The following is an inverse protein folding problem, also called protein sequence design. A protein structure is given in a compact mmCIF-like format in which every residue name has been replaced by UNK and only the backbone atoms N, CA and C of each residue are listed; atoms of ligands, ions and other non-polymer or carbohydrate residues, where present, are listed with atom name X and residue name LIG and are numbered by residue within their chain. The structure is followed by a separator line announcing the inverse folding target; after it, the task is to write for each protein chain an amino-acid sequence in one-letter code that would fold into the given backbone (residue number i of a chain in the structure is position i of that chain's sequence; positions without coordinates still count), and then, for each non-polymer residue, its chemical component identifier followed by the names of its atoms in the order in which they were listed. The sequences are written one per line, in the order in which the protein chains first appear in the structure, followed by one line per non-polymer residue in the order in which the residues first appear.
data_IF_613604862398
#
_entry.id   IF_613604862398
#
_cell.length_a   1.000
_cell.length_b   1.000
_cell.length_c   1.000
_cell.angle_alpha   90.00
_cell.angle_beta   90.00
_cell.angle_gamma   90.00
#
_symmetry.space_group_name_H-M   'P 1'
#
loop_
_entity.id
_entity.type
_entity.pdbx_description
1 polymer ?
#
# COMPACT_ATOMS: atom_id res chain seq x y z
N UNK A 1 -13.94 -14.52 -29.92
CA UNK A 1 -14.61 -13.33 -28.99
C UNK A 1 -13.85 -12.76 -27.49
N UNK A 2 -13.42 -11.69 -27.90
CA UNK A 2 -13.04 -11.42 -26.57
C UNK A 2 -13.69 -10.30 -26.25
N UNK A 3 -14.85 -11.27 -24.92
CA UNK A 3 -15.17 -10.08 -24.11
C UNK A 3 -14.54 -8.95 -23.29
N UNK A 4 -15.06 -7.64 -23.37
CA UNK A 4 -14.12 -6.69 -23.13
C UNK A 4 -14.43 -6.30 -21.73
N UNK A 5 -13.42 -6.06 -20.89
CA UNK A 5 -13.03 -6.15 -19.61
C UNK A 5 -13.99 -4.88 -19.04
N UNK A 6 -15.71 -4.87 -19.06
CA UNK A 6 -16.27 -3.68 -17.92
C UNK A 6 -16.75 -4.18 -16.62
N UNK A 7 -15.33 -4.60 -16.10
CA UNK A 7 -15.19 -5.13 -15.19
C UNK A 7 -15.70 -3.97 -13.73
N UNK A 8 -15.04 -3.21 -13.91
CA UNK A 8 -15.40 -2.06 -13.02
C UNK A 8 -17.13 -1.57 -13.53
N UNK A 9 -17.60 -1.17 -14.32
CA UNK A 9 -19.10 -1.20 -14.48
C UNK A 9 -19.55 -2.29 -13.66
N UNK A 10 -19.45 -3.28 -13.82
CA UNK A 10 -20.32 -4.74 -13.17
C UNK A 10 -20.17 -4.91 -11.85
N UNK A 11 -19.57 -3.93 -11.42
CA UNK A 11 -19.55 -3.71 -9.81
C UNK A 11 -20.35 -3.30 -8.98
N UNK A 12 -20.59 -1.47 -9.72
CA UNK A 12 -21.38 -0.61 -9.67
C UNK A 12 -22.68 -0.81 -10.01
N UNK A 13 -22.98 -1.73 -10.91
CA UNK A 13 -24.15 -2.52 -11.51
C UNK A 13 -25.05 -3.42 -10.49
N UNK A 14 -24.14 -4.17 -9.68
CA UNK A 14 -24.50 -5.18 -9.07
C UNK A 14 -24.58 -4.29 -7.29
N UNK A 15 -23.76 -3.21 -7.16
CA UNK A 15 -24.06 -3.04 -5.80
C UNK A 15 -25.39 -1.94 -5.88
N UNK A 16 -25.97 -0.96 -7.05
CA UNK A 16 -27.37 -0.92 -7.24
C UNK A 16 -28.25 -1.48 -7.72
N UNK A 17 -28.20 -2.64 -8.02
CA UNK A 17 -28.88 -3.73 -8.07
C UNK A 17 -29.55 -4.43 -6.65
N UNK A 18 -28.45 -4.62 -5.75
CA UNK A 18 -28.54 -4.79 -4.03
C UNK A 18 -29.35 -3.77 -3.68
N UNK A 19 -29.03 -2.72 -3.78
CA UNK A 19 -30.06 -1.66 -2.74
C UNK A 19 -31.74 -1.37 -3.75
N UNK A 20 -31.73 -1.74 -4.95
CA UNK A 20 -32.95 -1.23 -5.92
C UNK A 20 -33.57 -2.39 -5.86
N UNK A 21 -33.27 -3.36 -6.37
CA UNK A 21 -34.46 -4.78 -6.69
C UNK A 21 -34.62 -5.45 -5.61
N UNK A 22 -36.50 -5.41 -5.54
CA UNK A 22 -37.13 -6.38 -4.43
C UNK A 22 -36.81 -7.58 -4.49
N UNK A 23 -36.25 -8.29 -3.92
CA UNK A 23 -35.95 -10.20 -4.12
C UNK A 23 -36.84 -10.64 -3.37
N UNK A 24 -37.39 -11.64 -3.45
CA UNK A 24 -37.81 -12.50 -2.58
C UNK A 24 -36.84 -13.51 -1.78
N UNK A 25 -37.27 -13.13 -0.75
CA UNK A 25 -36.68 -14.14 0.41
C UNK A 25 -36.07 -15.42 0.18
N UNK A 26 -34.68 -15.62 -0.46
CA UNK A 26 -34.55 -17.45 -0.54
C UNK A 26 -35.28 -17.74 0.88
N UNK A 27 -35.55 -19.28 0.66
CA UNK A 27 -36.28 -20.16 2.08
C UNK A 27 -35.43 -19.87 3.16
N UNK A 28 -35.35 -19.15 4.46
CA UNK A 28 -34.84 -19.29 5.53
C UNK A 28 -33.70 -18.02 5.37
N UNK A 29 -32.92 -17.64 4.43
CA UNK A 29 -32.37 -16.69 4.42
C UNK A 29 -32.27 -15.04 4.42
N UNK A 30 -31.47 -13.85 4.68
CA UNK A 30 -31.65 -12.79 4.84
C UNK A 30 -31.65 -12.41 3.31
N UNK A 31 -32.13 -11.14 3.14
CA UNK A 31 -31.89 -10.49 1.50
C UNK A 31 -30.35 -10.09 1.60
N UNK A 32 -30.77 -9.28 0.19
CA UNK A 32 -29.38 -8.84 0.21
C UNK A 32 -28.77 -7.69 0.92
N UNK A 33 -29.93 -6.87 0.78
CA UNK A 33 -29.69 -5.58 1.98
C UNK A 33 -29.43 -5.92 3.09
N UNK A 34 -30.37 -6.68 3.81
CA UNK A 34 -30.20 -6.96 5.09
C UNK A 34 -28.80 -7.63 5.84
N UNK A 35 -28.40 -8.77 4.55
CA UNK A 35 -26.47 -9.18 4.51
C UNK A 35 -25.93 -7.76 4.24
N UNK A 36 -25.95 -7.16 3.73
CA UNK A 36 -25.28 -6.13 3.52
C UNK A 36 -25.13 -4.99 4.80
N UNK A 37 -25.87 -4.38 5.31
CA UNK A 37 -26.34 -3.79 6.67
C UNK A 37 -25.79 -4.79 8.18
N UNK A 38 -25.92 -5.71 7.36
CA UNK A 38 -25.32 -6.40 8.69
C UNK A 38 -23.54 -6.70 8.71
N UNK A 39 -23.30 -7.19 7.17
CA UNK A 39 -21.80 -7.18 7.11
C UNK A 39 -21.23 -5.61 7.34
N UNK A 40 -22.16 -4.66 6.67
CA UNK A 40 -21.43 -3.45 6.97
C UNK A 40 -21.50 -3.25 8.71
N UNK A 41 -22.43 -3.44 9.56
CA UNK A 41 -22.54 -3.17 10.80
C UNK A 41 -21.20 -3.79 11.59
N UNK A 42 -21.20 -5.25 11.41
CA UNK A 42 -20.00 -6.10 11.55
C UNK A 42 -18.40 -5.54 11.32
N UNK A 43 -18.37 -4.88 10.40
CA UNK A 43 -17.19 -4.62 9.77
C UNK A 43 -16.74 -3.54 10.36
N UNK A 44 -17.48 -2.56 10.23
CA UNK A 44 -17.52 -0.94 11.16
C UNK A 44 -16.86 -1.74 12.66
N UNK A 45 -18.00 -1.95 13.54
CA UNK A 45 -17.61 -2.49 14.87
C UNK A 45 -16.05 -3.55 15.02
N UNK A 46 -15.86 -4.49 14.28
CA UNK A 46 -14.71 -4.50 14.16
C UNK A 46 -13.42 -3.89 14.03
N UNK A 47 -13.57 -2.84 12.67
CA UNK A 47 -12.45 -1.94 12.52
C UNK A 47 -12.27 -1.37 13.62
N UNK A 48 -13.29 -0.64 15.03
CA UNK A 48 -12.81 0.15 15.90
C UNK A 48 -11.64 -0.53 16.81
N UNK A 49 -11.46 -2.12 16.72
CA UNK A 49 -10.47 -2.61 17.42
C UNK A 49 -9.54 -2.42 17.06
N UNK A 50 -8.93 -2.75 15.69
CA UNK A 50 -7.35 -2.40 15.33
C UNK A 50 -6.98 -0.83 14.33
N UNK A 51 -8.29 -0.28 14.33
CA UNK A 51 -8.28 1.57 14.23
C UNK A 51 -7.57 2.24 15.79
N UNK A 52 -8.48 1.99 16.60
CA UNK A 52 -8.75 2.75 18.27
C UNK A 52 -8.33 2.30 19.03
N UNK A 53 -8.16 0.95 19.23
CA UNK A 53 -7.77 0.51 20.58
C UNK A 53 -6.13 -0.41 20.63
N UNK A 54 -5.99 -1.07 19.18
CA UNK A 54 -4.66 -1.91 19.19
C UNK A 54 -4.41 -1.69 17.92
N UNK A 55 -3.59 -1.13 17.83
CA UNK A 55 -2.87 -1.01 16.44
C UNK A 55 -2.02 -1.51 16.15
N UNK A 56 -1.48 -2.03 16.69
CA UNK A 56 -0.61 -3.29 16.84
C UNK A 56 -0.65 -4.54 16.38
N UNK A 57 -2.11 -4.73 16.01
CA UNK A 57 -2.93 -5.81 15.27
C UNK A 57 -3.13 -5.54 14.50
N UNK A 58 -2.79 -4.58 13.36
CA UNK A 58 -2.72 -4.26 11.96
C UNK A 58 -1.14 -4.78 11.75
N UNK A 59 -0.16 -4.97 12.33
CA UNK A 59 0.79 -5.81 12.17
C UNK A 59 1.61 -6.63 12.98
N UNK A 60 1.52 -8.10 13.02
CA UNK A 60 2.09 -8.03 14.47
C UNK A 60 3.17 -8.95 13.28
N UNK A 61 4.65 -8.79 14.05
CA UNK A 61 5.18 -9.62 13.74
C UNK A 61 5.74 -10.62 14.58
N UNK A 62 6.09 -12.23 13.97
CA UNK A 62 6.68 -12.82 14.99
C UNK A 62 7.93 -12.68 14.95
N UNK A 63 8.76 -12.48 13.76
CA UNK A 63 10.34 -12.34 13.98
C UNK A 63 10.84 -11.30 14.70
N UNK A 64 10.22 -10.18 15.10
CA UNK A 64 10.63 -9.10 15.85
C UNK A 64 9.99 -9.40 17.38
N UNK A 65 9.12 -10.26 17.44
CA UNK A 65 8.71 -10.65 18.97
C UNK A 65 9.78 -11.92 19.23
N UNK A 66 10.16 -12.34 18.00
CA UNK A 66 11.67 -13.44 19.03
C UNK A 66 12.74 -12.55 19.67
N UNK A 67 13.36 -12.10 18.42
CA UNK A 67 14.55 -11.39 17.91
C UNK A 67 14.04 -9.69 18.53
N UNK A 68 13.52 -9.38 19.87
CA UNK A 68 13.75 -8.12 19.47
C UNK A 68 14.63 -6.87 19.84
N UNK A 69 15.85 -7.30 19.36
CA UNK A 69 17.16 -6.58 19.89
C UNK A 69 18.06 -6.58 18.41
N UNK A 70 17.47 -7.21 17.77
CA UNK A 70 18.81 -7.82 16.46
C UNK A 70 17.76 -6.17 15.40
N UNK A 71 18.77 -5.39 15.02
CA UNK A 71 18.25 -4.56 14.08
C UNK A 71 18.05 -5.50 12.49
N UNK A 72 18.71 -6.04 11.99
CA UNK A 72 18.53 -7.16 11.10
C UNK A 72 16.98 -8.49 11.03
N UNK A 73 16.23 -8.47 12.58
CA UNK A 73 15.45 -8.98 12.81
C UNK A 73 14.46 -7.68 12.51
N UNK A 74 14.27 -6.33 12.96
CA UNK A 74 13.64 -5.92 12.66
C UNK A 74 13.15 -5.74 10.84
N UNK A 75 14.49 -5.13 10.34
CA UNK A 75 14.73 -4.91 9.21
C UNK A 75 13.48 -5.76 8.14
N UNK A 76 13.94 -7.24 8.14
CA UNK A 76 13.01 -8.41 7.69
C UNK A 76 12.07 -8.48 7.88
N UNK A 77 11.46 -8.61 9.22
CA UNK A 77 10.64 -8.56 10.13
C UNK A 77 9.37 -8.09 10.39
N UNK A 78 9.60 -6.58 10.06
CA UNK A 78 9.02 -5.42 10.45
C UNK A 78 7.66 -5.32 9.38
N UNK A 79 6.86 -5.72 9.30
CA UNK A 79 5.24 -5.52 8.43
C UNK A 79 5.49 -3.83 8.06
N UNK A 80 6.13 -2.88 8.90
CA UNK A 80 5.65 -1.50 8.48
C UNK A 80 6.95 -0.52 8.48
N UNK A 81 8.14 -0.84 8.58
CA UNK A 81 9.53 -0.29 8.57
C UNK A 81 10.41 -0.87 7.55
N UNK A 82 10.04 -2.72 7.54
CA UNK A 82 10.84 -3.37 6.83
C UNK A 82 10.51 -4.35 5.97
N UNK A 83 10.86 -5.12 6.06
CA UNK A 83 10.40 -6.34 4.51
C UNK A 83 9.31 -7.48 4.80
N UNK A 84 8.33 -7.34 6.47
CA UNK A 84 6.83 -7.96 6.72
C UNK A 84 7.45 -9.33 6.68
N UNK A 85 8.41 -9.82 6.56
CA UNK A 85 8.63 -11.27 6.26
C UNK A 85 7.98 -11.87 7.53
N UNK A 86 7.53 -12.98 7.91
CA UNK A 86 6.66 -13.27 9.00
C UNK A 86 5.89 -12.02 9.75
N UNK A 87 5.52 -11.50 9.47
CA UNK A 87 4.50 -10.49 9.83
C UNK A 87 3.18 -10.97 9.22
N UNK A 88 2.05 -10.70 9.94
CA UNK A 88 0.69 -10.75 10.10
C UNK A 88 -0.34 -9.94 10.69
N UNK A 89 -1.12 -9.59 9.45
CA UNK A 89 -1.94 -8.46 9.62
C UNK A 89 -3.12 -8.76 9.72
N UNK A 90 -4.18 -8.77 11.11
CA UNK A 90 -5.63 -9.31 11.65
C UNK A 90 -6.89 -7.83 10.89
N UNK A 91 -6.32 -7.17 10.19
CA UNK A 91 -6.94 -5.76 9.74
C UNK A 91 -7.58 -6.50 8.76
N UNK A 92 -8.95 -5.66 8.71
CA UNK A 92 -9.83 -6.35 7.59
C UNK A 92 -9.44 -5.44 6.23
N UNK A 93 -9.09 -4.33 5.75
CA UNK A 93 -8.10 -4.06 4.59
C UNK A 93 -6.91 -4.71 4.36
N UNK A 94 -6.60 -5.78 4.96
CA UNK A 94 -5.25 -6.78 4.40
C UNK A 94 -6.07 -7.94 3.89
N UNK A 95 -7.63 -8.18 4.54
CA UNK A 95 -8.49 -9.53 4.43
C UNK A 95 -8.92 -8.91 3.01
N UNK A 96 -9.60 -7.74 2.69
CA UNK A 96 -10.64 -7.49 1.81
C UNK A 96 -10.12 -6.32 1.25
N UNK A 97 -9.49 -5.30 0.91
CA UNK A 97 -9.39 -4.48 0.53
C UNK A 97 -7.85 -4.59 -0.59
N UNK A 98 -6.66 -5.30 -0.25
CA UNK A 98 -5.51 -5.83 -1.02
C UNK A 98 -6.11 -6.29 -2.40
N UNK A 99 -6.37 -5.57 -3.62
CA UNK A 99 -6.73 -5.91 -4.73
C UNK A 99 -8.00 -5.76 -4.93
N UNK A 100 -8.92 -5.24 -3.91
CA UNK A 100 -10.17 -5.32 -4.24
C UNK A 100 -11.08 -6.70 -3.50
N UNK A 101 -11.91 -6.77 -4.19
CA UNK A 101 -12.66 -8.64 -3.36
C UNK A 101 -12.02 -9.54 -4.36
N UNK A 102 -11.20 -10.58 -4.02
CA UNK A 102 -10.35 -11.80 -4.13
C UNK A 102 -11.65 -12.36 -5.08
N UNK A 103 -12.89 -12.61 -5.24
CA UNK A 103 -14.03 -12.70 -6.02
C UNK A 103 -14.30 -12.33 -7.19
N UNK A 104 -14.14 -10.86 -7.28
CA UNK A 104 -13.86 -10.21 -8.39
C UNK A 104 -12.93 -9.91 -9.11
N UNK A 105 -11.81 -10.31 -8.64
CA UNK A 105 -10.63 -10.36 -9.69
C UNK A 105 -10.22 -11.28 -10.29
N UNK A 106 -9.94 -11.52 -11.91
CA UNK A 106 -9.43 -12.65 -12.22
C UNK A 106 -8.31 -12.99 -11.58
N UNK A 107 -7.68 -14.59 -11.42
CA UNK A 107 -6.80 -15.52 -11.02
C UNK A 107 -5.41 -14.83 -11.49
N UNK A 108 -5.69 -14.43 -12.93
CA UNK A 108 -4.38 -14.07 -13.67
C UNK A 108 -3.40 -13.18 -12.82
N UNK A 109 -4.66 -12.04 -12.90
CA UNK A 109 -4.04 -10.52 -12.62
C UNK A 109 -3.66 -10.98 -11.16
N UNK A 110 -4.59 -11.37 -9.82
CA UNK A 110 -3.52 -11.61 -8.45
C UNK A 110 -2.01 -12.10 -8.70
N UNK A 111 -1.82 -13.25 -9.71
CA UNK A 111 -0.44 -14.04 -9.55
C UNK A 111 0.16 -12.89 -10.26
N UNK A 112 0.13 -12.05 -11.72
CA UNK A 112 0.91 -11.01 -12.06
C UNK A 112 0.97 -9.92 -10.65
N UNK A 113 0.52 -9.76 -10.09
CA UNK A 113 0.68 -8.69 -8.81
C UNK A 113 1.39 -9.22 -8.01
N UNK A 114 1.47 -10.93 -7.44
CA UNK A 114 2.05 -11.58 -6.52
C UNK A 114 3.26 -11.76 -7.01
N UNK A 115 3.74 -11.91 -8.15
CA UNK A 115 5.56 -12.15 -9.06
C UNK A 115 5.64 -10.84 -9.09
N UNK A 116 5.29 -9.62 -9.44
CA UNK A 116 5.55 -8.18 -9.53
C UNK A 116 5.83 -7.99 -8.06
N UNK A 117 4.81 -8.22 -6.53
CA UNK A 117 5.24 -7.43 -5.45
C UNK A 117 6.76 -8.48 -5.03
N UNK A 118 6.56 -10.28 -5.23
CA UNK A 118 7.65 -10.67 -4.67
C UNK A 118 9.45 -9.77 -5.27
N UNK A 119 8.98 -10.36 -6.80
CA UNK A 119 10.27 -9.40 -7.36
C UNK A 119 10.88 -7.99 -6.43
N UNK A 120 9.94 -6.89 -6.33
CA UNK A 120 9.90 -6.13 -6.10
C UNK A 120 10.55 -6.01 -4.61
N UNK A 121 10.04 -6.54 -3.47
CA UNK A 121 9.89 -6.47 -2.28
C UNK A 121 10.89 -7.41 -1.76
N UNK A 122 11.17 -8.82 -1.94
CA UNK A 122 11.85 -9.25 -2.06
C UNK A 122 13.21 -9.71 -2.56
N UNK A 123 13.15 -9.16 -4.00
CA UNK A 123 14.52 -9.04 -4.32
C UNK A 123 15.29 -8.14 -4.88
N UNK A 124 15.27 -6.91 -5.72
CA UNK A 124 14.91 -5.52 -5.82
C UNK A 124 15.06 -4.61 -4.55
N UNK A 125 14.26 -4.39 -3.51
CA UNK A 125 14.70 -3.27 -2.54
C UNK A 125 15.66 -4.10 -2.08
N UNK A 126 16.10 -5.51 -1.16
CA UNK A 126 16.77 -5.81 -0.53
C UNK A 126 18.78 -6.12 -1.27
N UNK A 127 18.46 -6.07 -2.88
CA UNK A 127 19.61 -6.08 -3.28
C UNK A 127 20.37 -4.31 -3.69
N UNK A 128 19.31 -3.29 -3.55
CA UNK A 128 19.38 -2.49 -3.13
C UNK A 128 19.67 -1.25 -2.25
N UNK A 129 18.88 -1.68 -0.73
CA UNK A 129 18.99 -1.83 0.30
C UNK A 129 20.97 -2.14 0.79
N UNK A 130 21.20 -3.78 0.78
CA UNK A 130 22.19 -3.74 0.84
C UNK A 130 23.43 -3.75 0.87
N UNK A 131 23.42 -3.11 -0.71
CA UNK A 131 24.36 -2.29 -1.33
C UNK A 131 24.46 -0.80 -1.28
N UNK A 132 23.69 -0.66 0.25
CA UNK A 132 23.69 1.08 0.13
C UNK A 132 23.47 2.19 -0.88
N UNK A 133 22.18 1.77 -2.08
CA UNK A 133 22.62 2.55 -2.98
C UNK A 133 21.47 3.68 -2.61
N UNK A 134 21.87 4.78 -2.72
CA UNK A 134 21.63 6.54 -1.93
C UNK A 134 21.47 6.55 -0.93
N UNK A 135 22.81 5.80 -0.13
CA UNK A 135 22.90 5.84 1.08
C UNK A 135 21.46 5.18 2.18
N UNK A 136 20.79 4.57 1.32
CA UNK A 136 19.73 3.48 1.84
C UNK A 136 19.92 2.88 3.48
N UNK A 137 20.95 2.79 3.89
CA UNK A 137 21.38 1.72 5.32
C UNK A 137 21.23 2.78 6.59
N UNK A 138 20.77 4.15 5.68
CA UNK A 138 21.02 5.45 7.16
C UNK A 138 19.76 5.44 7.05
N UNK A 139 18.40 4.97 6.52
CA UNK A 139 17.06 5.41 6.31
C UNK A 139 16.12 3.99 6.78
N UNK A 140 14.90 3.80 6.99
CA UNK A 140 14.36 2.55 7.51
C UNK A 140 14.03 2.55 5.90
N UNK A 141 13.90 0.73 5.56
CA UNK A 141 13.58 -0.12 4.38
C UNK A 141 12.51 1.05 3.49
N UNK A 142 11.30 1.07 4.64
CA UNK A 142 9.66 1.38 3.90
C UNK A 142 9.95 2.78 4.93
N UNK A 143 9.30 3.89 4.39
CA UNK A 143 8.86 4.91 5.08
C UNK A 143 8.48 5.62 4.00
N UNK A 144 7.30 6.77 4.43
CA UNK A 144 6.57 7.68 3.65
C UNK A 144 7.15 8.58 3.99
N UNK A 145 8.48 9.36 4.85
CA UNK A 145 8.77 10.36 5.23
C UNK A 145 10.24 10.39 3.99
N UNK A 146 10.16 12.04 4.07
CA UNK A 146 11.28 12.76 3.44
C UNK A 146 12.89 12.67 4.86
N UNK A 147 13.58 12.46 4.44
CA UNK A 147 14.97 12.47 5.77
C UNK A 147 16.10 13.38 5.20
N UNK A 148 16.39 13.67 6.11
CA UNK A 148 18.04 14.64 5.97
C UNK A 148 19.45 14.09 5.85
N UNK A 149 20.57 14.43 5.66
CA UNK A 149 21.95 13.89 5.87
C UNK A 149 22.51 12.78 7.55
N UNK A 150 21.17 13.69 8.28
CA UNK A 150 21.53 13.11 9.95
C UNK A 150 20.85 11.51 9.81
N UNK A 151 19.91 11.50 8.91
CA UNK A 151 18.47 10.19 9.01
C UNK A 151 17.57 10.46 10.03
N UNK A 152 17.22 11.99 10.10
CA UNK A 152 15.95 12.25 11.02
C UNK A 152 15.28 13.15 9.81
N UNK A 153 13.94 12.98 10.54
CA UNK A 153 12.97 13.65 9.41
C UNK A 153 13.05 14.96 8.73
N UNK A 154 12.88 15.08 7.68
CA UNK A 154 13.42 16.51 7.26
C UNK A 154 12.38 17.53 7.55
N UNK A 155 12.91 18.69 7.61
CA UNK A 155 12.21 20.05 8.32
C UNK A 155 11.83 20.67 7.45
N UNK A 156 10.78 20.72 6.63
CA UNK A 156 10.73 21.26 5.80
C UNK A 156 10.61 22.54 5.76
N UNK A 157 10.40 23.34 6.97
CA UNK A 157 9.62 24.41 7.58
C UNK A 157 11.13 25.38 7.38
N UNK A 158 12.03 24.73 7.40
CA UNK A 158 13.18 25.41 7.35
C UNK A 158 13.71 26.02 5.83
N UNK A 159 13.43 25.18 5.21
CA UNK A 159 13.91 25.58 3.64
C UNK A 159 12.77 26.04 2.95
N UNK A 160 11.24 26.52 3.23
CA UNK A 160 10.03 27.12 2.88
C UNK A 160 10.52 28.59 3.04
N UNK A 161 10.28 29.57 2.44
CA UNK A 161 9.79 31.19 2.69
C UNK A 161 8.26 30.84 2.82
N UNK A 162 7.89 30.79 3.98
CA UNK A 162 6.24 30.75 4.82
C UNK A 162 5.52 32.09 4.04
N UNK A 163 5.71 33.26 3.33
CA UNK A 163 5.85 34.44 2.46
C UNK A 163 5.32 34.24 0.49
N UNK A 164 5.96 33.27 0.32
CA UNK A 164 5.91 32.88 -0.98
C UNK A 164 5.76 31.39 -1.48
N UNK A 165 5.63 30.57 -0.58
CA UNK A 165 5.48 29.33 -0.37
C UNK A 165 6.67 28.77 -1.19
N UNK A 166 7.57 29.65 -1.16
CA UNK A 166 8.52 28.68 -2.40
C UNK A 166 9.89 28.63 -1.38
N UNK A 167 11.09 27.59 -2.27
CA UNK A 167 11.94 27.31 -1.76
C UNK A 167 13.05 28.16 -1.65
N UNK A 168 13.66 28.17 -0.62
CA UNK A 168 14.49 28.90 0.03
C UNK A 168 15.89 28.21 -0.26
N UNK A 169 16.11 28.80 -1.90
CA UNK A 169 17.67 28.05 -2.25
C UNK A 169 18.94 27.86 -1.08
N UNK A 170 19.06 29.03 -0.54
CA UNK A 170 20.37 29.29 0.07
C UNK A 170 20.06 28.53 1.72
N UNK A 171 18.85 28.89 2.29
CA UNK A 171 18.49 27.26 3.48
C UNK A 171 18.60 26.20 2.95
N UNK A 172 18.14 25.68 1.42
CA UNK A 172 18.47 24.27 1.41
C UNK A 172 19.76 23.94 1.10
N UNK A 173 20.90 24.89 0.53
CA UNK A 173 21.90 24.50 0.26
C UNK A 173 22.55 24.71 1.86
N UNK A 174 22.29 25.30 2.35
CA UNK A 174 23.22 25.07 3.99
C UNK A 174 22.09 24.08 5.08
N UNK A 175 20.95 23.49 4.80
CA UNK A 175 20.40 22.31 5.51
C UNK A 175 20.89 21.06 5.54
N UNK A 176 20.24 20.70 4.30
CA UNK A 176 21.08 19.28 3.78
C UNK A 176 20.35 19.05 2.67
N UNK A 177 20.70 18.33 1.70
CA UNK A 177 20.16 17.20 0.88
C UNK A 177 18.84 16.73 0.77
N UNK A 178 17.52 16.40 0.43
CA UNK A 178 16.37 15.31 0.69
C UNK A 178 17.12 14.18 0.42
N UNK A 179 16.72 13.25 1.56
CA UNK A 179 16.60 11.87 1.13
C UNK A 179 15.42 10.89 1.36
N UNK A 180 15.31 9.88 0.65
CA UNK A 180 14.03 9.44 0.43
C UNK A 180 14.15 8.01 1.13
N UNK A 181 13.25 7.04 1.40
CA UNK A 181 13.57 5.57 1.79
C UNK A 181 13.43 4.91 0.33
N UNK A 182 14.40 3.91 0.07
CA UNK A 182 14.57 2.70 -1.04
C UNK A 182 13.37 2.53 -1.38
N UNK A 183 12.40 2.06 -0.93
CA UNK A 183 10.93 2.20 -1.43
C UNK A 183 10.23 2.82 -2.12
N UNK A 184 10.30 3.70 -1.19
CA UNK A 184 9.88 4.93 -1.62
C UNK A 184 10.32 5.97 -2.98
N UNK A 185 11.80 5.68 -3.17
CA UNK A 185 11.99 5.96 -4.38
C UNK A 185 11.91 5.34 -5.68
N UNK A 186 11.71 3.85 -5.75
CA UNK A 186 11.26 3.10 -6.19
C UNK A 186 9.79 3.02 -6.46
N UNK A 187 8.75 3.32 -5.86
CA UNK A 187 7.43 3.53 -6.07
C UNK A 187 7.46 4.96 -7.02
N UNK A 188 8.28 6.22 -6.60
CA UNK A 188 7.95 7.43 -7.84
C UNK A 188 8.57 6.32 -8.92
N UNK A 189 9.37 5.76 -8.83
CA UNK A 189 10.12 4.61 -10.35
C UNK A 189 8.89 4.41 -11.29
N UNK A 190 8.24 3.16 -10.23
CA UNK A 190 7.00 2.84 -10.89
C UNK A 190 5.84 3.29 -10.93
N UNK A 191 5.49 4.40 -10.34
CA UNK A 191 4.77 5.49 -10.92
C UNK A 191 4.80 6.06 -12.30
N UNK A 192 5.88 6.72 -12.57
CA UNK A 192 6.45 7.28 -13.59
C UNK A 192 6.03 5.64 -14.91
N UNK A 193 6.66 4.63 -14.47
CA UNK A 193 7.12 3.64 -15.41
C UNK A 193 5.30 2.95 -16.06
N UNK A 194 4.39 3.13 -15.09
CA UNK A 194 3.24 3.16 -15.43
C UNK A 194 2.85 3.66 -16.26
N UNK A 195 2.71 5.24 -15.77
CA UNK A 195 2.48 6.39 -16.35
C UNK A 195 2.41 6.24 -17.93
N UNK A 196 4.34 5.75 -17.81
CA UNK A 196 4.71 5.67 -19.63
C UNK A 196 4.24 4.11 -20.15
N UNK A 197 4.05 3.56 -19.46
CA UNK A 197 3.47 1.87 -19.98
C UNK A 197 1.75 2.51 -20.39
N UNK A 198 1.10 2.83 -19.77
CA UNK A 198 -0.47 3.53 -20.12
C UNK A 198 -0.61 3.71 -21.56
N UNK A 199 0.56 5.04 -21.47
CA UNK A 199 0.70 6.01 -22.70
C UNK A 199 0.85 4.87 -23.94
N UNK A 200 1.83 4.49 -23.58
CA UNK A 200 2.60 3.51 -24.89
C UNK A 200 1.23 2.58 -25.49
N UNK A 201 1.29 1.79 -24.18
CA UNK A 201 -0.10 1.14 -24.96
C UNK A 201 -1.20 1.46 -25.65
N UNK A 202 -2.08 2.95 -25.26
CA UNK A 202 -2.77 3.19 -25.38
C UNK A 202 -2.64 3.67 -27.36
N UNK A 203 -1.13 4.46 -27.35
CA UNK A 203 -0.69 4.94 -28.93
C UNK A 203 0.04 3.63 -29.66
N UNK A 204 0.03 2.40 -29.08
CA UNK A 204 0.35 0.89 -29.90
C UNK A 204 -1.10 0.15 -30.37
N UNK A 205 -1.70 0.13 -29.53
CA UNK A 205 -3.19 -0.82 -29.85
C UNK A 205 -4.49 0.02 -29.76
N UNK A 206 -4.82 1.66 -29.71
CA UNK A 206 -5.74 2.23 -29.64
C UNK A 206 -5.33 3.80 -30.64
N UNK A 207 -4.34 3.87 -31.07
CA UNK A 207 -3.76 4.83 -31.87
C UNK A 207 -3.91 4.50 -33.38
#
# INVERSE_FOLDING_TARGET
DYTKPTFNFGISCDNDRAFHEKEKRPKGGNTRLQFFFLVFASSFAYYVIPAYFFQAVTTISFVCLVWKNSITAQQIGSGMRGLGIGSFGLDWNTVAGFLGSPLAVPGFAIINTLVGFVLFIYVLVPISYWNNLYDAKKFPIISSHTFDSSGAIYNVTRVLNAKTFDIDMDNYKNYSKLYLSITFAFDYGLSFATLTATIAHVALFHG
#
